data_IF_829140452730
#
_entry.id   IF_829140452730
#
_cell.length_a   1.000
_cell.length_b   1.000
_cell.length_c   1.000
_cell.angle_alpha   90.00
_cell.angle_beta   90.00
_cell.angle_gamma   90.00
#
_symmetry.space_group_name_H-M   'P 1'
#
loop_
_entity.id
_entity.type
_entity.pdbx_description
1 polymer ?
#
# COMPACT_ATOMS: atom_id res chain seq x y z
N UNK A 1 -10.42 15.76 -15.20
CA UNK A 1 -10.66 14.45 -14.54
C UNK A 1 -10.83 14.17 -13.65
N UNK A 2 -11.56 13.60 -12.48
CA UNK A 2 -11.33 13.72 -11.10
C UNK A 2 -10.50 12.28 -10.96
N UNK A 3 -10.13 12.64 -9.47
CA UNK A 3 -8.96 11.29 -9.30
C UNK A 3 -9.83 10.48 -8.82
N UNK A 4 -9.71 9.17 -9.12
CA UNK A 4 -10.01 7.84 -8.69
C UNK A 4 -10.38 7.88 -6.80
N UNK A 5 -10.86 7.94 -6.35
CA UNK A 5 -10.78 7.58 -4.51
C UNK A 5 -10.24 6.39 -4.70
N UNK A 6 -10.00 6.41 -3.13
CA UNK A 6 -9.12 5.68 -2.69
C UNK A 6 -10.09 4.86 -2.08
N UNK A 7 -10.48 3.16 -3.13
CA UNK A 7 -11.72 2.64 -2.40
C UNK A 7 -11.55 2.15 -0.92
N UNK A 8 -10.85 1.57 -0.06
CA UNK A 8 -10.64 1.43 1.13
C UNK A 8 -10.02 2.15 2.34
N UNK A 9 -10.78 2.03 2.65
CA UNK A 9 -9.91 2.98 4.17
C UNK A 9 -8.88 1.62 4.73
N UNK A 10 -7.84 1.88 4.86
CA UNK A 10 -6.20 1.32 5.10
C UNK A 10 -5.57 1.88 6.23
N UNK A 11 -6.25 2.50 7.34
CA UNK A 11 -5.86 2.98 8.34
C UNK A 11 -6.25 1.25 9.68
N UNK A 12 -5.33 1.30 10.53
CA UNK A 12 -4.73 -0.13 11.33
C UNK A 12 -5.31 -1.35 10.83
N UNK A 13 -5.31 -1.34 9.32
CA UNK A 13 -5.19 -2.81 8.50
C UNK A 13 -3.60 -3.32 8.11
N UNK A 14 -3.48 -4.20 8.16
CA UNK A 14 -2.60 -4.82 8.43
C UNK A 14 -1.87 -5.60 7.66
N UNK A 15 -0.40 -5.02 6.57
CA UNK A 15 0.42 -5.75 5.67
C UNK A 15 1.01 -7.11 5.65
N UNK A 16 0.29 -8.09 5.12
CA UNK A 16 0.71 -9.00 5.12
C UNK A 16 1.78 -9.75 4.38
N UNK A 17 1.46 -9.20 3.13
CA UNK A 17 2.48 -9.58 2.05
C UNK A 17 2.57 -8.26 1.27
N UNK A 18 4.04 -7.83 0.66
CA UNK A 18 4.67 -6.95 0.38
C UNK A 18 5.30 -7.12 -0.78
N UNK A 19 5.84 -6.21 -1.94
CA UNK A 19 6.47 -6.80 -3.00
C UNK A 19 6.61 -6.06 -3.92
N UNK A 20 8.02 -5.72 -4.98
CA UNK A 20 8.07 -4.51 -5.68
C UNK A 20 8.45 -5.27 -7.08
N UNK A 21 8.10 -5.12 -7.99
CA UNK A 21 8.52 -5.99 -9.00
C UNK A 21 8.99 -5.27 -10.33
N UNK A 22 9.68 -5.93 -10.99
CA UNK A 22 10.80 -5.79 -12.32
C UNK A 22 10.63 -4.42 -12.96
N UNK A 23 8.61 -4.47 -13.35
CA UNK A 23 8.15 -3.57 -13.91
C UNK A 23 7.58 -2.51 -13.39
N UNK A 24 8.24 -2.20 -11.91
CA UNK A 24 7.97 -0.89 -11.58
C UNK A 24 6.36 -0.88 -10.92
N UNK A 25 5.87 -2.16 -10.37
CA UNK A 25 4.65 -1.88 -9.28
C UNK A 25 4.92 -2.49 -8.36
N UNK A 26 4.46 -1.83 -7.42
CA UNK A 26 4.34 -2.28 -5.83
C UNK A 26 2.75 -3.39 -5.47
N UNK A 27 3.23 -4.31 -4.81
CA UNK A 27 1.99 -5.42 -4.80
C UNK A 27 1.94 -5.27 -3.31
N UNK A 28 0.79 -4.66 -2.46
CA UNK A 28 0.50 -5.05 -0.75
C UNK A 28 -0.45 -6.06 -0.82
N UNK A 29 -0.20 -7.03 -0.31
CA UNK A 29 -1.80 -7.76 0.24
C UNK A 29 -2.26 -7.03 1.90
N UNK A 30 -2.98 -6.94 1.67
CA UNK A 30 -3.51 -6.26 2.60
C UNK A 30 -5.13 -6.78 3.37
N UNK A 31 -4.81 -7.03 4.67
CA UNK A 31 -6.05 -7.15 5.56
C UNK A 31 -6.65 -6.32 6.15
N UNK A 32 -7.95 -5.95 5.76
CA UNK A 32 -8.30 -4.84 6.09
C UNK A 32 -9.12 -4.70 7.87
N UNK A 33 -8.87 -3.69 8.47
CA UNK A 33 -8.91 -3.76 10.10
C UNK A 33 -10.74 -3.80 10.39
N UNK A 34 -11.10 -4.66 11.08
CA UNK A 34 -12.37 -5.18 11.71
C UNK A 34 -13.61 -3.99 12.06
N UNK A 35 -13.09 -2.84 12.38
CA UNK A 35 -14.00 -1.32 12.71
C UNK A 35 -14.14 -1.19 11.59
N UNK A 36 -13.74 -1.22 10.31
CA UNK A 36 -14.29 -0.60 9.15
C UNK A 36 -15.35 -1.73 8.38
N UNK A 37 -14.21 -2.69 8.21
CA UNK A 37 -14.68 -4.41 7.74
C UNK A 37 -14.93 -5.44 8.56
N UNK A 38 -16.28 -5.58 9.05
CA UNK A 38 -16.46 -6.76 9.91
C UNK A 38 -15.58 -8.58 9.81
N UNK A 39 -15.71 -8.30 8.16
CA UNK A 39 -15.68 -9.62 7.74
C UNK A 39 -13.81 -9.96 7.85
N UNK A 40 -13.00 -8.69 8.11
CA UNK A 40 -12.29 -8.70 7.49
C UNK A 40 -10.93 -9.37 6.45
N UNK A 41 -11.82 -9.02 5.21
CA UNK A 41 -11.16 -9.27 3.88
C UNK A 41 -9.87 -8.87 3.61
N UNK A 42 -9.37 -9.57 2.85
CA UNK A 42 -7.94 -9.21 2.01
C UNK A 42 -8.04 -9.12 0.81
N UNK A 43 -7.55 -7.40 0.57
CA UNK A 43 -7.25 -6.79 -0.39
C UNK A 43 -5.99 -7.17 -1.23
N UNK A 44 -5.87 -7.04 -2.17
CA UNK A 44 -4.33 -6.53 -3.04
C UNK A 44 -4.55 -5.00 -3.72
N UNK A 45 -3.58 -4.18 -2.52
CA UNK A 45 -3.46 -2.95 -3.55
C UNK A 45 -2.11 -3.14 -4.40
N UNK A 46 -2.62 -2.61 -5.79
CA UNK A 46 -2.04 -2.34 -6.86
C UNK A 46 -1.45 -0.61 -7.46
N UNK A 47 0.06 -0.49 -6.95
CA UNK A 47 0.28 1.02 -7.35
C UNK A 47 1.16 0.90 -8.37
N UNK A 48 0.82 1.03 -9.87
CA UNK A 48 1.40 1.05 -11.48
C UNK A 48 2.03 2.38 -11.62
N UNK A 49 3.58 2.48 -12.48
CA UNK A 49 3.91 3.40 -13.05
C UNK A 49 4.74 3.92 -11.96
N UNK A 50 5.41 3.46 -11.41
CA UNK A 50 6.31 4.32 -10.05
C UNK A 50 6.82 5.04 -10.95
N UNK A 51 7.52 5.96 -10.44
CA UNK A 51 8.49 7.20 -10.54
C UNK A 51 9.56 6.68 -9.84
N UNK A 52 9.71 7.29 -8.43
CA UNK A 52 10.16 7.12 -7.49
C UNK A 52 10.56 5.80 -6.65
N UNK A 53 11.02 5.27 -7.69
CA UNK A 53 11.17 3.39 -8.09
C UNK A 53 12.15 3.14 -6.68
N UNK A 54 13.20 4.09 -6.33
CA UNK A 54 14.48 3.64 -5.23
C UNK A 54 13.70 3.34 -3.51
N UNK A 55 13.00 4.58 -3.34
CA UNK A 55 12.17 4.94 -1.76
C UNK A 55 11.32 3.38 -2.01
N UNK A 56 10.80 3.57 -3.07
CA UNK A 56 9.63 2.43 -2.74
C UNK A 56 10.45 1.39 -2.10
N UNK A 57 11.44 0.59 -3.58
CA UNK A 57 12.15 -0.53 -3.17
C UNK A 57 13.22 -0.56 -1.64
N UNK A 58 13.40 0.58 -1.33
CA UNK A 58 14.05 0.05 0.17
C UNK A 58 13.21 0.05 1.17
N UNK A 59 12.02 0.45 1.36
CA UNK A 59 10.65 0.53 2.23
C UNK A 59 10.21 -1.47 1.59
N UNK A 60 10.20 -1.65 0.31
CA UNK A 60 9.68 -2.98 0.21
C UNK A 60 11.14 -3.83 0.93
N UNK A 61 12.50 -3.84 0.83
CA UNK A 61 13.55 -4.44 1.00
C UNK A 61 13.35 -4.13 2.86
N UNK A 62 13.27 -3.41 3.68
CA UNK A 62 12.90 -3.35 4.93
C UNK A 62 12.05 -3.88 5.49
N UNK A 63 10.75 -4.11 5.03
CA UNK A 63 9.68 -4.82 4.93
C UNK A 63 9.98 -6.16 5.62
N UNK A 64 10.79 -6.98 3.86
CA UNK A 64 11.05 -8.16 3.95
C UNK A 64 11.75 -8.32 4.65
N UNK A 65 12.76 -7.66 4.82
CA UNK A 65 14.21 -8.00 6.19
C UNK A 65 13.39 -8.11 7.25
N UNK A 66 12.33 -7.62 7.88
CA UNK A 66 12.08 -7.36 9.01
C UNK A 66 11.06 -8.60 9.69
N UNK A 67 10.11 -9.23 8.31
CA UNK A 67 9.34 -10.13 8.06
C UNK A 67 9.99 -11.50 8.42
N UNK A 68 11.19 -11.49 8.39
CA UNK A 68 12.23 -12.84 8.19
C UNK A 68 12.44 -13.56 10.26
N UNK A 69 12.05 -12.49 10.73
CA UNK A 69 11.52 -12.21 12.36
C UNK A 69 10.91 -12.66 13.02
N UNK A 70 9.69 -13.46 11.87
CA UNK A 70 8.69 -14.03 12.76
C UNK A 70 7.54 -13.09 12.97
N UNK A 71 7.11 -12.07 12.15
CA UNK A 71 6.55 -11.16 12.51
C UNK A 71 5.03 -11.33 11.53
N UNK A 72 3.56 -10.81 12.24
CA UNK A 72 2.39 -11.72 11.60
C UNK A 72 2.03 -10.23 10.36
N UNK A 73 2.82 -9.36 9.99
CA UNK A 73 2.49 -8.19 9.52
C UNK A 73 2.49 -7.28 10.01
N UNK A 74 2.15 -6.03 9.19
CA UNK A 74 3.04 -5.02 9.80
C UNK A 74 1.45 -3.64 9.31
N UNK A 75 1.56 -2.73 10.58
CA UNK A 75 -0.09 -2.26 10.42
C UNK A 75 0.16 -0.78 9.95
N UNK A 76 -0.68 -0.35 8.87
CA UNK A 76 -0.63 0.71 8.56
C UNK A 76 -1.23 2.29 9.61
N UNK A 77 -0.60 2.46 9.11
CA UNK A 77 -0.74 4.16 10.25
C UNK A 77 -1.75 5.20 9.62
N UNK A 78 -1.22 5.27 7.93
CA UNK A 78 -1.44 6.15 7.24
C UNK A 78 -1.57 5.54 5.80
N UNK A 79 -2.64 5.91 4.98
CA UNK A 79 -2.97 5.75 3.97
C UNK A 79 -3.44 6.65 3.06
N UNK A 80 -3.12 7.72 3.01
CA UNK A 80 -3.46 8.69 1.62
C UNK A 80 -2.99 9.95 0.69
N UNK A 81 -3.81 10.31 -0.13
CA UNK A 81 -3.19 11.64 -0.79
C UNK A 81 -2.44 12.31 -0.17
N UNK A 82 -1.01 12.37 -0.56
CA UNK A 82 -0.06 13.66 0.01
C UNK A 82 -0.40 14.80 -0.32
N UNK A 83 -0.89 15.48 0.90
CA UNK A 83 -1.71 16.39 0.78
C UNK A 83 -0.71 17.90 0.29
N UNK A 84 0.77 17.77 0.26
CA UNK A 84 1.70 18.58 0.17
C UNK A 84 1.83 18.46 -1.35
N UNK A 85 1.24 17.46 -2.49
CA UNK A 85 1.74 17.64 -3.57
C UNK A 85 0.84 17.31 -4.76
N UNK A 86 0.79 18.22 -5.92
CA UNK A 86 -0.53 18.35 -7.20
C UNK A 86 -0.49 16.87 -7.46
N UNK A 87 -2.01 16.43 -7.32
CA UNK A 87 -2.40 14.75 -7.32
C UNK A 87 -3.50 15.42 -9.19
N UNK A 88 -3.11 14.11 -9.84
CA UNK A 88 -3.78 14.60 -10.81
C UNK A 88 -4.08 12.95 -12.11
N UNK A 89 -4.73 13.07 -13.09
CA UNK A 89 -4.76 11.47 -13.46
C UNK A 89 -3.48 11.12 -14.28
N UNK A 90 -3.21 9.99 -13.87
CA UNK A 90 -1.53 9.55 -14.11
C UNK A 90 -0.46 10.51 -13.32
N UNK A 91 -0.66 11.04 -12.38
CA UNK A 91 0.34 11.89 -11.22
C UNK A 91 -0.12 11.76 -10.07
N UNK A 92 0.03 10.68 -9.12
CA UNK A 92 -0.85 9.97 -7.76
C UNK A 92 0.26 10.07 -6.65
N UNK A 93 0.57 11.09 -6.14
CA UNK A 93 1.06 11.17 -4.85
C UNK A 93 0.59 10.75 -3.72
N UNK A 94 1.45 9.29 -3.26
CA UNK A 94 0.23 8.59 -1.80
C UNK A 94 1.62 8.98 -0.63
N UNK A 95 0.87 9.35 0.50
CA UNK A 95 1.43 9.00 1.78
C UNK A 95 1.44 8.08 2.60
N UNK A 96 2.48 7.57 2.68
CA UNK A 96 2.30 5.63 3.27
C UNK A 96 3.25 5.80 4.40
N UNK A 97 2.35 5.34 5.58
CA UNK A 97 3.12 5.40 7.25
C UNK A 97 2.82 3.75 7.36
N UNK A 98 3.25 3.39 7.90
CA UNK A 98 3.69 2.07 8.72
C UNK A 98 4.23 1.98 9.84
N UNK A 99 4.22 1.14 10.35
CA UNK A 99 4.70 0.96 12.33
C UNK A 99 6.09 0.60 11.95
N UNK A 100 6.87 1.25 12.70
CA UNK A 100 8.39 0.73 12.63
C UNK A 100 9.11 1.13 11.63
N UNK A 101 8.65 1.59 10.56
CA UNK A 101 9.14 2.12 9.01
C UNK A 101 9.24 3.72 8.89
N UNK A 102 10.00 4.50 8.39
CA UNK A 102 10.13 5.76 7.96
C UNK A 102 8.63 5.69 6.39
N UNK A 103 8.30 6.69 7.36
CA UNK A 103 6.86 7.00 6.11
C UNK A 103 7.44 7.75 4.57
N UNK A 104 6.85 6.79 3.48
CA UNK A 104 7.15 7.25 2.58
C UNK A 104 6.31 7.89 1.63
N UNK A 105 6.70 9.18 0.64
CA UNK A 105 5.96 9.47 -0.51
C UNK A 105 5.96 8.42 -1.83
N UNK A 106 4.61 7.95 -2.60
CA UNK A 106 4.68 7.21 -3.35
C UNK A 106 4.46 7.51 -4.60
N UNK A 107 5.40 8.23 -5.48
CA UNK A 107 4.33 8.77 -6.86
C UNK A 107 4.28 7.97 -8.24
N UNK A 108 3.32 7.49 -8.58
CA UNK A 108 2.57 6.54 -9.10
C UNK A 108 1.93 7.49 -9.96
N UNK A 109 1.46 6.28 -11.34
CA UNK A 109 0.45 6.62 -12.54
C UNK A 109 -0.93 6.33 -11.82
N UNK A 110 -0.84 5.23 -11.25
CA UNK A 110 -2.22 4.31 -11.08
C UNK A 110 -2.14 3.31 -9.68
N UNK A 111 -3.26 3.23 -9.48
CA UNK A 111 -3.93 2.85 -8.10
C UNK A 111 -5.03 1.30 -8.53
N UNK A 112 -5.00 0.47 -7.82
CA UNK A 112 -5.70 -0.54 -7.80
C UNK A 112 -6.12 -1.31 -6.54
N UNK A 113 -7.67 -2.41 -6.59
CA UNK A 113 -7.74 -2.93 -5.44
C UNK A 113 -8.01 -3.69 -6.25
N UNK A 114 -7.82 -5.09 -5.61
CA UNK A 114 -8.42 -6.45 -6.45
C UNK A 114 -8.51 -6.92 -4.83
N UNK A 115 -10.03 -7.47 -4.78
CA UNK A 115 -10.57 -8.35 -3.43
C UNK A 115 -9.26 -9.92 -3.66
N UNK A 116 -8.55 -10.62 -2.50
CA UNK A 116 -8.54 -11.72 -2.62
C UNK A 116 -9.19 -12.72 -2.36
N UNK A 117 -10.06 -13.79 -3.29
CA UNK A 117 -10.61 -14.75 -2.98
C UNK A 117 -10.15 -15.50 -1.61
N UNK A 118 -10.92 -15.58 -0.59
CA UNK A 118 -11.17 -16.57 0.20
C UNK A 118 -10.70 -18.14 -0.90
N UNK A 119 -9.84 -19.00 -0.72
CA UNK A 119 -9.54 -20.33 -0.97
C UNK A 119 -10.80 -21.16 0.03
N UNK A 120 -11.70 -21.34 -0.32
CA UNK A 120 -13.20 -21.95 0.85
C UNK A 120 -12.57 -23.33 0.90
#
# INVERSE_FOLDING_TARGET
MAIDDIKFNLHDSIIVDISFDERGRLEAVVQLYEIFYVEKPTVKLILSGIFNSSNVRDLVSDINAAREDGWLGYRINRFQYDSKEACSTGNLHFYLDIDHFWPVTIHCKKINFLEVARNT
#
